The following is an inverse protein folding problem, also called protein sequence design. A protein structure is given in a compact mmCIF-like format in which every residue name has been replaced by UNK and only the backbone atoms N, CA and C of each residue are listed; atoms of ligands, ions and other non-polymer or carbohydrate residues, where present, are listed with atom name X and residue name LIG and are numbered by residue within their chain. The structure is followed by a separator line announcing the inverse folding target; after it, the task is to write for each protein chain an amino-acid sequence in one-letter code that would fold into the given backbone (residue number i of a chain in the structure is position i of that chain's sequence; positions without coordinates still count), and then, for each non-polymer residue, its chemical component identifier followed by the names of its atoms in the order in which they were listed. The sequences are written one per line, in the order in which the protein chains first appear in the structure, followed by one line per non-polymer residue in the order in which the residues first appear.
data_IF_859126484516
#
_entry.id   IF_859126484516
#
_cell.length_a   1.000
_cell.length_b   1.000
_cell.length_c   1.000
_cell.angle_alpha   90.00
_cell.angle_beta   90.00
_cell.angle_gamma   90.00
#
_symmetry.space_group_name_H-M   'P 1'
#
loop_
_entity.id
_entity.type
_entity.pdbx_description
1 polymer ?
#
# COMPACT_ATOMS: atom_id res chain seq x y z
N UNK A 1 63.17 15.81 5.88
CA UNK A 1 61.90 14.67 5.98
C UNK A 1 60.57 15.19 5.46
N UNK A 2 60.39 13.71 4.32
CA UNK A 2 58.75 14.33 4.55
C UNK A 2 58.08 15.39 5.47
N UNK A 3 56.75 15.97 5.54
CA UNK A 3 55.98 15.87 6.48
C UNK A 3 55.59 15.36 7.75
N UNK A 4 56.52 15.49 8.95
CA UNK A 4 55.66 14.24 9.44
C UNK A 4 53.69 14.03 9.71
N UNK A 5 54.11 12.99 10.74
CA UNK A 5 52.40 12.03 10.10
C UNK A 5 51.49 13.34 10.53
N UNK A 6 51.61 14.85 11.51
CA UNK A 6 50.83 15.56 11.50
C UNK A 6 50.59 16.48 10.87
N UNK A 7 51.46 16.44 9.31
CA UNK A 7 51.50 17.72 8.29
C UNK A 7 52.87 18.46 8.91
N UNK A 8 53.41 18.61 9.46
CA UNK A 8 54.80 19.27 9.96
C UNK A 8 55.75 19.24 9.21
N UNK A 9 56.10 20.54 8.50
CA UNK A 9 57.45 20.40 7.69
C UNK A 9 58.33 20.98 8.12
N UNK A 10 59.77 20.73 8.07
CA UNK A 10 60.91 20.76 8.77
C UNK A 10 61.75 21.01 8.01
N UNK A 11 62.68 21.99 7.55
CA UNK A 11 63.64 21.86 6.08
C UNK A 11 64.99 20.90 6.86
N UNK A 12 65.66 20.10 6.18
CA UNK A 12 66.66 19.67 6.79
C UNK A 12 67.88 20.35 7.31
N UNK A 13 68.16 21.55 6.79
CA UNK A 13 69.16 22.28 7.02
C UNK A 13 68.66 23.87 7.38
N UNK A 14 69.86 24.31 8.28
CA UNK A 14 69.77 25.81 9.00
C UNK A 14 69.03 26.78 7.85
N UNK A 15 68.42 28.27 7.90
CA UNK A 15 68.76 28.73 6.77
C UNK A 15 70.44 29.78 6.42
N UNK A 16 70.01 29.71 5.09
CA UNK A 16 71.63 30.87 4.94
C UNK A 16 71.69 32.15 5.49
N UNK A 17 72.72 32.34 5.47
CA UNK A 17 73.31 33.22 6.51
C UNK A 17 73.64 34.43 5.15
N UNK A 18 73.39 35.73 5.32
CA UNK A 18 73.79 36.67 3.94
C UNK A 18 75.42 37.08 4.20
N UNK A 19 75.93 36.87 3.15
CA UNK A 19 77.02 36.95 2.82
C UNK A 19 77.94 35.44 3.00
N UNK A 20 77.85 34.22 3.43
CA UNK A 20 78.19 32.99 3.32
C UNK A 20 78.11 32.41 1.85
N UNK A 21 79.25 31.25 1.77
CA UNK A 21 79.07 30.83 -0.14
C UNK A 21 77.73 30.09 0.43
N UNK A 22 76.93 29.37 -0.62
CA UNK A 22 76.13 28.37 -0.27
C UNK A 22 76.53 27.09 -0.62
N UNK A 23 76.50 25.74 0.47
CA UNK A 23 77.05 24.39 0.26
C UNK A 23 75.78 23.97 -1.18
N UNK A 24 76.57 23.39 -1.99
CA UNK A 24 75.87 22.46 -3.14
C UNK A 24 75.31 21.13 -2.77
N UNK A 25 76.13 20.71 -1.60
CA UNK A 25 75.35 19.32 -1.17
C UNK A 25 74.08 19.94 -0.17
N UNK A 26 73.90 20.98 0.47
CA UNK A 26 73.42 21.46 1.36
C UNK A 26 71.89 21.69 1.04
N UNK A 27 71.97 22.22 -0.39
CA UNK A 27 71.22 22.82 -1.40
C UNK A 27 70.07 22.11 -2.03
N UNK A 28 71.02 20.72 -2.44
CA UNK A 28 70.32 19.59 -3.23
C UNK A 28 69.74 19.10 -1.69
N UNK A 29 70.09 18.52 -0.62
CA UNK A 29 69.30 17.92 0.22
C UNK A 29 68.07 18.56 0.58
N UNK A 30 67.74 20.08 0.68
CA UNK A 30 66.71 20.80 0.34
C UNK A 30 65.87 20.82 -0.55
N UNK A 31 66.16 20.90 -1.67
CA UNK A 31 65.35 20.44 -3.12
C UNK A 31 64.66 18.61 -2.88
N UNK A 32 65.48 18.06 -2.56
CA UNK A 32 65.11 16.82 -2.68
C UNK A 32 64.09 16.09 -1.63
N UNK A 33 64.07 16.67 -0.20
CA UNK A 33 63.50 16.97 0.78
C UNK A 33 62.06 17.69 0.86
N UNK A 34 61.95 18.78 -0.25
CA UNK A 34 60.90 19.61 -1.12
C UNK A 34 59.95 18.52 -1.81
N UNK A 35 61.40 18.26 -2.53
CA UNK A 35 59.95 17.17 -3.76
C UNK A 35 59.58 16.10 -3.18
N UNK A 36 60.08 15.27 -2.59
CA UNK A 36 59.61 14.26 -1.27
C UNK A 36 58.74 14.63 -0.76
N UNK A 37 57.92 15.76 -0.62
CA UNK A 37 57.32 16.44 0.79
C UNK A 37 56.33 17.15 -0.70
N UNK A 38 56.15 17.28 -1.49
CA UNK A 38 55.48 17.76 -2.62
C UNK A 38 54.90 16.22 -3.12
N UNK A 39 55.70 15.63 -3.18
CA UNK A 39 55.18 14.24 -3.49
C UNK A 39 54.38 13.81 -2.72
N UNK A 40 54.24 13.62 -1.48
CA UNK A 40 54.04 13.08 -0.48
C UNK A 40 52.41 13.55 -0.29
N UNK A 41 51.88 15.39 -1.35
CA UNK A 41 51.36 16.09 -0.36
C UNK A 41 49.85 15.62 -1.36
N UNK A 42 48.73 15.49 -1.25
CA UNK A 42 47.47 15.26 -1.81
C UNK A 42 47.75 17.03 -2.85
N UNK A 43 47.86 16.41 -4.09
CA UNK A 43 47.46 17.60 -5.55
C UNK A 43 45.83 18.39 -5.55
N UNK A 44 45.86 19.45 -5.51
CA UNK A 44 44.75 20.16 -5.64
C UNK A 44 43.86 20.24 -6.45
N UNK A 45 44.31 19.73 -7.42
CA UNK A 45 43.31 19.10 -8.88
C UNK A 45 43.12 17.71 -8.79
N UNK A 46 43.53 17.15 -7.56
CA UNK A 46 43.48 15.63 -7.40
C UNK A 46 43.77 14.21 -7.88
N UNK A 47 45.57 14.71 -9.04
CA UNK A 47 45.90 13.88 -9.19
C UNK A 47 46.48 12.59 -8.18
N UNK A 48 47.12 13.46 -7.11
CA UNK A 48 47.83 12.20 -6.26
C UNK A 48 46.66 11.60 -5.33
N UNK A 49 47.02 9.93 -6.32
CA UNK A 49 46.54 8.74 -5.67
C UNK A 49 46.49 8.56 -3.99
N UNK A 50 45.58 8.66 -3.88
CA UNK A 50 45.67 8.68 -1.69
C UNK A 50 45.56 6.93 -1.73
N UNK A 51 46.61 6.82 -1.16
CA UNK A 51 46.85 5.23 -1.31
C UNK A 51 46.83 4.85 0.39
N UNK A 52 45.89 5.72 1.53
CA UNK A 52 45.24 5.47 2.59
C UNK A 52 44.40 6.15 3.14
N UNK A 53 43.36 5.67 3.72
CA UNK A 53 42.32 6.26 4.89
C UNK A 53 42.79 7.87 5.13
N UNK A 54 41.81 8.78 4.29
CA UNK A 54 42.17 10.01 5.36
C UNK A 54 41.15 10.16 6.48
N UNK A 55 42.17 10.44 7.82
CA UNK A 55 41.29 10.94 8.94
C UNK A 55 41.40 12.81 9.01
N UNK A 56 40.13 12.72 9.30
CA UNK A 56 39.50 14.23 9.82
C UNK A 56 39.11 14.36 10.96
N UNK A 57 39.65 14.07 11.96
CA UNK A 57 39.51 14.31 13.31
C UNK A 57 38.29 14.94 13.61
N UNK A 58 37.26 14.68 13.28
CA UNK A 58 36.06 14.90 13.37
C UNK A 58 35.46 16.52 12.68
N UNK A 59 36.40 16.88 12.15
CA UNK A 59 36.47 17.86 11.30
C UNK A 59 35.14 16.82 9.50
N UNK A 60 34.77 18.20 9.23
CA UNK A 60 34.25 17.85 7.90
C UNK A 60 34.33 18.14 6.75
N UNK A 61 34.35 17.67 5.34
CA UNK A 61 34.30 18.19 3.93
C UNK A 61 33.25 19.01 3.65
N UNK A 62 33.48 19.97 3.40
CA UNK A 62 32.53 21.05 3.39
C UNK A 62 32.23 21.59 1.39
N UNK A 63 31.75 22.19 1.32
CA UNK A 63 31.33 22.54 -0.15
C UNK A 63 31.83 21.10 -1.04
N UNK A 64 30.74 20.36 -0.62
CA UNK A 64 31.03 18.65 -1.20
C UNK A 64 29.73 18.86 -2.49
N UNK A 65 30.26 19.02 -3.21
CA UNK A 65 28.77 18.85 -4.55
C UNK A 65 27.87 17.47 -4.54
N UNK A 66 26.86 17.48 -5.29
CA UNK A 66 26.08 16.30 -4.90
C UNK A 66 26.56 15.44 -5.80
N UNK A 67 26.79 14.18 -5.11
CA UNK A 67 27.23 13.01 -6.19
C UNK A 67 26.43 12.72 -7.62
N UNK A 68 26.97 12.55 -8.83
CA UNK A 68 26.26 11.82 -9.91
C UNK A 68 26.16 10.08 -10.56
N UNK A 69 27.95 9.66 -9.64
CA UNK A 69 27.94 8.54 -9.87
C UNK A 69 28.29 7.68 -8.26
N UNK A 70 27.82 6.33 -8.63
CA UNK A 70 28.23 5.73 -7.40
C UNK A 70 29.28 5.45 -6.78
N UNK A 71 30.13 6.02 -7.10
CA UNK A 71 31.49 6.16 -6.56
C UNK A 71 31.71 7.59 -5.88
N UNK A 72 30.91 8.30 -6.03
CA UNK A 72 31.02 9.70 -5.76
C UNK A 72 30.72 9.68 -4.20
N UNK A 73 30.79 10.61 -3.39
CA UNK A 73 30.68 11.35 -2.08
C UNK A 73 29.19 11.63 -2.46
N UNK A 74 28.11 10.93 -1.52
CA UNK A 74 26.88 11.66 -1.15
C UNK A 74 27.03 12.90 -0.32
N UNK A 75 26.04 14.07 -1.06
CA UNK A 75 26.25 14.92 -0.08
C UNK A 75 25.34 14.88 1.21
N UNK A 76 25.23 15.65 2.35
CA UNK A 76 24.20 15.45 3.52
C UNK A 76 22.78 15.64 2.95
N UNK A 77 22.74 16.67 2.38
CA UNK A 77 21.70 17.41 1.63
C UNK A 77 20.88 16.26 0.82
N UNK A 78 21.55 15.42 -0.53
CA UNK A 78 21.08 14.69 -1.24
C UNK A 78 20.90 13.29 -0.65
N UNK A 79 21.15 13.07 0.69
CA UNK A 79 20.84 11.81 1.65
C UNK A 79 19.52 12.00 2.21
N UNK A 80 19.31 13.73 2.75
CA UNK A 80 18.09 14.60 3.48
C UNK A 80 16.82 14.07 2.22
N UNK A 81 17.27 14.60 1.25
CA UNK A 81 16.23 14.40 0.56
C UNK A 81 15.89 13.25 -0.48
N UNK A 82 16.70 12.29 -0.19
CA UNK A 82 16.84 11.06 -0.46
C UNK A 82 16.66 10.84 -2.26
N UNK A 83 17.68 11.48 -2.57
CA UNK A 83 17.48 11.73 -4.12
C UNK A 83 17.97 10.34 -5.13
N UNK A 84 18.54 9.82 -4.35
CA UNK A 84 18.63 8.09 -4.81
C UNK A 84 17.81 7.30 -5.10
N UNK A 85 16.87 7.32 -3.72
CA UNK A 85 15.71 6.57 -3.62
C UNK A 85 14.48 7.20 -4.04
N UNK A 86 14.01 8.44 -3.89
CA UNK A 86 12.65 9.14 -4.41
C UNK A 86 12.77 9.83 -6.04
N UNK A 87 11.80 8.81 -6.69
CA UNK A 87 11.96 8.75 -8.14
C UNK A 87 10.44 9.37 -8.57
N UNK A 88 9.87 10.57 -7.65
CA UNK A 88 9.16 11.31 -8.19
C UNK A 88 7.22 10.48 -8.31
N UNK A 89 6.80 11.13 -9.37
CA UNK A 89 5.52 10.71 -9.97
C UNK A 89 6.27 9.66 -10.95
N UNK A 90 6.66 8.45 -10.85
CA UNK A 90 6.40 7.76 -12.14
C UNK A 90 6.17 7.86 -13.45
N UNK A 91 6.84 7.79 -14.75
CA UNK A 91 6.47 7.53 -15.87
C UNK A 91 5.89 6.43 -16.20
N UNK A 92 5.74 6.00 -17.56
CA UNK A 92 4.57 5.20 -18.16
C UNK A 92 3.10 5.12 -17.80
N UNK A 93 3.03 3.67 -17.79
CA UNK A 93 1.54 3.48 -17.43
C UNK A 93 1.39 2.93 -16.18
N UNK A 94 0.29 2.47 -15.63
CA UNK A 94 0.40 1.63 -14.42
C UNK A 94 0.47 0.35 -14.99
N UNK A 95 0.61 -0.05 -16.28
CA UNK A 95 1.49 -1.41 -16.22
C UNK A 95 2.38 -1.74 -16.76
N UNK A 96 2.92 -0.29 -17.24
CA UNK A 96 4.86 0.27 -17.34
C UNK A 96 5.37 1.24 -16.88
N UNK A 97 5.80 1.23 -15.93
CA UNK A 97 6.63 1.88 -14.81
C UNK A 97 7.74 2.62 -15.37
N UNK A 98 7.91 3.76 -15.48
CA UNK A 98 9.51 3.91 -15.44
C UNK A 98 9.99 5.09 -14.68
N UNK A 99 10.88 5.07 -13.60
CA UNK A 99 11.84 5.53 -13.01
C UNK A 99 13.13 5.99 -13.16
N UNK A 100 13.34 7.41 -12.38
CA UNK A 100 14.60 8.03 -12.83
C UNK A 100 15.16 8.46 -11.48
N UNK A 101 15.63 7.93 -10.66
CA UNK A 101 16.40 8.42 -9.55
C UNK A 101 17.42 9.19 -10.12
N UNK A 102 17.97 9.90 -9.05
CA UNK A 102 19.38 10.79 -9.92
C UNK A 102 20.38 10.41 -7.99
N UNK A 103 21.78 9.95 -8.80
CA UNK A 103 21.96 9.61 -9.49
C UNK A 103 21.04 8.74 -10.28
N UNK A 104 21.17 8.42 -11.92
CA UNK A 104 21.05 7.28 -12.64
C UNK A 104 21.63 6.15 -11.89
N UNK A 105 20.60 5.37 -12.11
CA UNK A 105 20.99 3.24 -11.97
C UNK A 105 21.57 3.05 -12.97
N UNK A 106 22.89 2.74 -12.53
CA UNK A 106 23.84 2.03 -13.85
C UNK A 106 23.28 0.66 -13.73
N UNK A 107 22.61 0.03 -12.73
CA UNK A 107 22.35 -1.51 -12.63
C UNK A 107 21.31 -1.92 -11.51
N UNK A 108 20.69 -2.50 -12.21
CA UNK A 108 19.04 -3.24 -10.94
C UNK A 108 20.08 -4.30 -9.79
N UNK A 109 20.18 -4.16 -8.93
CA UNK A 109 21.23 -4.74 -7.71
C UNK A 109 20.14 -5.25 -6.90
N UNK A 110 20.62 -6.25 -6.16
CA UNK A 110 19.30 -6.34 -5.19
C UNK A 110 20.32 -5.62 -4.00
N UNK A 111 18.97 -5.47 -3.10
CA UNK A 111 18.76 -4.80 -1.95
C UNK A 111 18.83 -3.07 -2.27
N UNK A 112 18.33 -2.62 -3.67
CA UNK A 112 18.29 -1.51 -4.19
C UNK A 112 16.74 -1.32 -3.57
N UNK A 113 16.53 0.39 -3.34
CA UNK A 113 15.19 0.33 -2.92
C UNK A 113 14.62 1.81 -3.65
N UNK A 114 13.25 1.99 -4.30
CA UNK A 114 12.93 3.13 -5.04
C UNK A 114 11.55 3.40 -4.02
N UNK A 115 11.50 4.20 -4.50
CA UNK A 115 9.92 5.32 -3.72
C UNK A 115 9.35 5.87 -5.09
N UNK A 116 8.73 6.46 -5.28
CA UNK A 116 7.64 6.92 -6.14
C UNK A 116 6.21 6.83 -5.82
N UNK A 117 5.29 7.59 -6.99
CA UNK A 117 3.73 8.10 -6.81
C UNK A 117 3.45 7.47 -8.06
N UNK A 118 2.79 6.53 -8.03
CA UNK A 118 2.08 6.12 -9.04
C UNK A 118 1.51 6.48 -10.31
N UNK A 119 0.96 7.01 -11.61
CA UNK A 119 0.27 7.71 -12.13
C UNK A 119 -1.05 7.09 -12.59
N UNK A 120 -0.99 6.38 -12.89
CA UNK A 120 -2.26 5.07 -13.17
C UNK A 120 -2.34 3.98 -12.10
N UNK A 121 -3.80 3.51 -12.15
CA UNK A 121 -3.80 2.04 -11.67
C UNK A 121 -3.69 0.87 -12.64
N UNK A 122 -2.71 0.18 -11.65
CA UNK A 122 -2.79 -0.50 -13.20
C UNK A 122 -3.80 -1.80 -13.53
N UNK A 123 -3.66 -2.53 -14.75
CA UNK A 123 -4.97 -3.31 -14.97
C UNK A 123 -4.57 -4.55 -15.45
N UNK A 124 -3.25 -5.23 -15.52
CA UNK A 124 -2.44 -6.57 -15.32
C UNK A 124 -1.24 -6.44 -14.66
N UNK A 125 -0.46 -7.24 -15.23
CA UNK A 125 0.97 -7.49 -14.76
C UNK A 125 1.81 -6.37 -15.03
N UNK A 126 2.26 -5.72 -13.82
CA UNK A 126 2.99 -4.30 -13.80
C UNK A 126 4.82 -4.59 -13.85
N UNK A 127 5.56 -4.29 -14.59
CA UNK A 127 7.09 -3.83 -14.95
C UNK A 127 7.42 -2.83 -14.84
N UNK A 128 8.70 -2.89 -14.11
CA UNK A 128 9.37 -1.04 -13.28
C UNK A 128 10.66 -1.16 -14.65
N UNK A 129 10.72 -0.10 -15.34
CA UNK A 129 12.66 0.35 -16.10
C UNK A 129 12.93 0.92 -14.91
N UNK A 130 14.14 1.26 -14.35
CA UNK A 130 14.72 2.26 -14.06
C UNK A 130 15.81 3.02 -14.63
N UNK A 131 16.01 4.34 -15.04
CA UNK A 131 17.19 5.31 -15.42
C UNK A 131 17.26 4.10 -16.91
N UNK A 132 15.72 3.75 -17.73
CA UNK A 132 16.37 3.55 -19.27
C UNK A 132 16.62 2.17 -19.34
N UNK A 133 17.54 1.08 -17.99
CA UNK A 133 17.13 0.13 -17.82
C UNK A 133 16.20 -1.12 -18.47
N UNK A 134 17.16 -2.75 -18.62
CA UNK A 134 15.59 -3.69 -19.22
C UNK A 134 14.54 -3.52 -18.29
N UNK A 135 13.60 -3.80 -18.60
CA UNK A 135 11.85 -3.72 -17.53
C UNK A 135 12.56 -5.08 -16.78
N UNK A 136 11.85 -4.73 -15.56
CA UNK A 136 11.48 -6.27 -14.81
C UNK A 136 10.41 -6.66 -14.01
N UNK A 137 10.10 -7.69 -13.80
CA UNK A 137 8.50 -7.79 -13.06
C UNK A 137 8.61 -7.15 -11.29
N UNK A 138 7.56 -6.39 -11.67
CA UNK A 138 6.73 -5.70 -9.95
C UNK A 138 5.98 -7.48 -9.22
N UNK A 139 6.12 -7.69 -7.92
CA UNK A 139 5.85 -8.42 -7.41
C UNK A 139 4.85 -8.50 -6.17
N UNK A 140 4.50 -9.06 -5.82
CA UNK A 140 4.09 -8.86 -4.21
C UNK A 140 4.92 -8.81 -3.66
N UNK A 141 4.90 -8.62 -2.16
CA UNK A 141 6.39 -8.40 -1.06
C UNK A 141 6.77 -10.07 -1.20
N UNK A 142 5.48 -10.83 -1.37
CA UNK A 142 5.52 -12.48 -0.91
C UNK A 142 6.29 -13.29 -1.77
N UNK A 143 6.46 -12.50 -3.04
CA UNK A 143 7.05 -13.27 -4.35
C UNK A 143 5.71 -13.61 -5.58
N UNK A 144 4.56 -13.66 -5.10
CA UNK A 144 3.33 -13.97 -6.09
C UNK A 144 2.76 -12.53 -6.85
N UNK A 145 2.67 -12.72 -7.87
CA UNK A 145 2.45 -11.90 -9.15
C UNK A 145 1.46 -11.07 -8.32
N UNK A 146 1.29 -9.86 -9.53
CA UNK A 146 0.79 -8.48 -8.34
C UNK A 146 -0.52 -8.53 -9.55
N UNK A 147 -1.46 -8.77 -8.53
CA UNK A 147 -2.92 -8.42 -9.45
C UNK A 147 -3.43 -7.14 -9.92
N UNK A 148 -4.26 -7.06 -10.87
CA UNK A 148 -4.86 -5.77 -11.79
C UNK A 148 -5.79 -5.31 -10.23
N UNK A 149 -5.36 -3.60 -10.27
CA UNK A 149 -5.45 -2.71 -9.14
C UNK A 149 -5.26 -2.87 -8.03
N UNK A 150 -4.24 -2.92 -7.54
CA UNK A 150 -3.18 -2.81 -6.51
C UNK A 150 -2.84 -1.34 -6.51
N UNK A 151 -1.99 -1.45 -7.70
CA UNK A 151 -1.24 0.31 -7.73
C UNK A 151 -2.56 0.94 -8.22
N UNK A 152 -2.85 2.04 -7.18
CA UNK A 152 -3.80 3.31 -7.81
C UNK A 152 -3.08 4.50 -8.22
N UNK A 153 -3.76 5.39 -9.01
CA UNK A 153 -3.31 6.86 -9.12
C UNK A 153 -3.01 7.84 -8.07
N UNK A 154 -2.34 7.68 -8.02
CA UNK A 154 -1.50 9.34 -6.94
C UNK A 154 -0.78 8.80 -5.78
N UNK A 155 -1.26 7.33 -5.49
CA UNK A 155 -0.43 6.08 -4.00
C UNK A 155 1.26 6.46 -4.60
N UNK A 156 1.36 6.50 -3.07
CA UNK A 156 3.18 6.70 -2.93
C UNK A 156 3.22 5.07 -2.70
N UNK A 157 3.88 4.48 -3.43
CA UNK A 157 4.74 3.18 -3.26
C UNK A 157 6.17 3.27 -3.28
N UNK A 158 6.74 1.69 -2.54
CA UNK A 158 8.16 1.45 -2.05
C UNK A 158 8.48 0.35 -2.54
N UNK A 159 9.60 0.46 -3.74
CA UNK A 159 10.06 -1.66 -3.96
C UNK A 159 11.39 -1.70 -3.18
N UNK A 160 11.72 -2.80 -3.50
CA UNK A 160 12.98 -3.25 -3.35
C UNK A 160 13.22 -4.21 -4.65
N UNK A 161 14.39 -4.05 -5.38
CA UNK A 161 15.04 -5.14 -6.18
C UNK A 161 15.39 -6.14 -5.40
N UNK A 162 15.38 -7.22 -5.24
CA UNK A 162 15.47 -8.85 -4.79
C UNK A 162 16.77 -9.92 -5.24
N UNK A 163 16.45 -9.30 -6.81
CA UNK A 163 17.29 -9.51 -7.84
C UNK A 163 17.72 -8.71 -8.39
N UNK A 164 18.57 -9.05 -9.72
CA UNK A 164 18.77 -8.10 -10.96
C UNK A 164 17.29 -8.56 -11.93
N UNK A 165 16.75 -9.45 -11.64
CA UNK A 165 15.28 -9.24 -12.61
C UNK A 165 14.15 -9.35 -12.04
N UNK A 166 13.86 -8.83 -10.37
CA UNK A 166 12.60 -8.98 -9.65
C UNK A 166 12.17 -7.92 -9.13
N UNK A 167 11.31 -7.11 -8.99
CA UNK A 167 10.87 -5.91 -7.92
C UNK A 167 10.48 -6.79 -7.14
N UNK A 168 9.87 -6.51 -5.88
CA UNK A 168 8.77 -6.71 -4.86
C UNK A 168 8.36 -5.13 -3.98
N UNK A 169 7.35 -5.03 -3.72
CA UNK A 169 6.58 -3.94 -2.80
C UNK A 169 7.18 -4.45 -1.49
N UNK A 170 8.13 -3.30 -1.11
CA UNK A 170 8.99 -3.35 0.36
C UNK A 170 7.92 -3.73 1.65
N UNK A 171 6.32 -3.15 1.66
CA UNK A 171 5.97 -3.44 2.97
C UNK A 171 4.86 -4.36 1.84
N UNK A 172 3.65 -4.59 2.74
CA UNK A 172 2.61 -5.01 2.25
C UNK A 172 1.81 -4.35 2.06
N UNK A 173 1.03 -4.24 0.19
CA UNK A 173 0.31 -2.67 0.23
C UNK A 173 -0.68 -2.49 0.92
N UNK A 174 -0.66 -3.06 2.14
CA UNK A 174 -1.42 -2.73 3.20
C UNK A 174 -0.99 -2.02 4.96
N UNK A 175 -0.92 -0.89 4.68
CA UNK A 175 -1.25 -0.06 5.96
C UNK A 175 -2.10 -1.60 6.84
N UNK A 176 -1.83 -1.68 8.01
CA UNK A 176 -2.78 -2.07 9.29
C UNK A 176 -4.13 -1.61 8.76
N UNK A 177 -5.13 -2.04 8.22
CA UNK A 177 -6.05 -1.16 7.70
C UNK A 177 -7.06 -1.28 6.85
N UNK A 178 -8.05 -0.95 6.38
CA UNK A 178 -9.12 -1.65 5.71
C UNK A 178 -8.23 -1.41 4.38
N UNK A 179 -8.20 -1.84 3.26
CA UNK A 179 -7.91 -1.51 2.27
C UNK A 179 -9.42 -2.13 1.11
N UNK A 180 -9.03 -0.91 0.07
CA UNK A 180 -10.69 -0.70 -0.40
C UNK A 180 -10.23 -1.81 -1.84
N UNK A 181 -11.76 -2.93 -2.12
CA UNK A 181 -11.86 -3.83 -2.76
C UNK A 181 -12.75 -3.70 -3.32
N UNK A 182 -13.47 -2.39 -3.44
CA UNK A 182 -14.37 -2.06 -4.76
C UNK A 182 -15.16 -0.70 -4.13
N UNK A 183 -15.43 -0.32 -4.92
CA UNK A 183 -16.39 1.43 -4.52
C UNK A 183 -17.00 1.45 -6.21
N UNK A 184 -17.77 1.14 -6.29
CA UNK A 184 -19.00 1.61 -7.62
C UNK A 184 -20.37 1.88 -7.48
N UNK A 185 -21.05 2.12 -8.64
CA UNK A 185 -22.34 2.35 -8.29
C UNK A 185 -22.96 0.66 -8.13
N UNK A 186 -24.09 1.03 -7.46
CA UNK A 186 -25.32 0.02 -7.67
C UNK A 186 -26.14 -0.12 -8.85
N UNK A 187 -25.78 -0.67 -10.34
CA UNK A 187 -26.21 -0.99 -11.29
C UNK A 187 -27.10 -2.34 -11.47
N UNK A 188 -27.79 -2.60 -12.32
CA UNK A 188 -28.32 -3.68 -12.55
C UNK A 188 -29.36 -4.49 -11.31
N UNK A 189 -29.57 -5.88 -11.89
CA UNK A 189 -30.48 -6.78 -10.57
C UNK A 189 -29.31 -7.07 -9.55
N UNK A 190 -27.89 -7.20 -9.43
CA UNK A 190 -27.16 -7.10 -8.33
C UNK A 190 -25.42 -6.73 -8.80
N UNK A 191 -24.89 -6.72 -8.04
CA UNK A 191 -23.67 -6.55 -8.17
C UNK A 191 -22.71 -7.34 -7.21
N UNK A 192 -21.73 -7.98 -7.89
CA UNK A 192 -20.83 -8.67 -7.43
C UNK A 192 -19.43 -8.15 -7.31
N UNK A 193 -19.08 -9.14 -6.16
CA UNK A 193 -17.43 -8.42 -5.68
C UNK A 193 -16.84 -9.68 -5.44
N UNK A 194 -15.39 -9.94 -6.25
CA UNK A 194 -14.51 -10.97 -5.72
C UNK A 194 -13.82 -10.53 -4.29
N UNK A 195 -14.00 -11.62 -3.77
CA UNK A 195 -12.62 -11.44 -2.26
C UNK A 195 -11.61 -12.34 -2.73
N UNK A 196 -10.42 -11.77 -2.44
CA UNK A 196 -8.86 -12.09 -2.32
C UNK A 196 -8.91 -12.72 -1.46
N UNK A 197 -7.65 -13.78 -1.36
CA UNK A 197 -7.45 -14.49 -0.61
C UNK A 197 -6.88 -14.24 0.75
N UNK A 198 -6.99 -14.11 1.89
CA UNK A 198 -6.34 -13.51 3.12
C UNK A 198 -6.90 -12.27 4.03
N UNK A 199 -7.95 -12.14 3.33
CA UNK A 199 -9.34 -11.36 3.81
C UNK A 199 -10.10 -12.24 5.31
N UNK A 200 -9.92 -11.20 5.84
CA UNK A 200 -10.41 -11.74 7.24
C UNK A 200 -11.18 -11.23 7.66
N UNK A 201 -11.51 -10.12 7.29
CA UNK A 201 -12.61 -9.00 7.66
C UNK A 201 -13.42 -8.27 6.07
N UNK A 202 -14.08 -7.88 6.20
CA UNK A 202 -15.01 -7.45 5.23
C UNK A 202 -15.79 -6.41 5.96
N UNK A 203 -15.97 -5.20 5.26
CA UNK A 203 -16.49 -4.11 5.47
C UNK A 203 -17.53 -3.51 4.37
N UNK A 204 -18.50 -3.93 3.64
CA UNK A 204 -19.77 -3.69 3.26
C UNK A 204 -20.95 -2.40 3.08
N UNK A 205 -20.15 -1.70 2.75
CA UNK A 205 -21.31 -0.23 2.78
C UNK A 205 -22.30 -0.19 1.45
N UNK A 206 -23.60 0.05 1.81
CA UNK A 206 -24.47 0.42 0.90
C UNK A 206 -25.21 1.96 1.14
N UNK A 207 -24.79 2.62 0.41
CA UNK A 207 -25.12 4.31 0.36
C UNK A 207 -26.14 4.34 -0.77
N UNK A 208 -27.43 5.06 -0.42
CA UNK A 208 -28.34 5.67 -1.07
C UNK A 208 -29.13 4.76 -2.35
N UNK A 209 -29.00 3.26 -1.65
CA UNK A 209 -29.69 2.37 -2.51
C UNK A 209 -31.00 2.69 -3.35
N UNK A 210 -31.59 2.72 -4.40
CA UNK A 210 -32.81 2.56 -4.83
C UNK A 210 -32.81 1.61 -6.22
N UNK A 211 -34.11 1.40 -6.02
CA UNK A 211 -34.56 0.46 -7.25
C UNK A 211 -36.00 0.62 -8.20
N UNK A 212 -36.26 2.29 -7.63
CA UNK A 212 -37.42 2.09 -8.83
C UNK A 212 -38.73 2.53 -7.58
N UNK A 213 -40.35 3.39 -7.64
CA UNK A 213 -40.74 3.61 -7.10
C UNK A 213 -41.67 2.31 -7.27
N UNK A 214 -42.41 1.57 -6.42
CA UNK A 214 -43.89 0.63 -6.72
C UNK A 214 -43.78 -0.45 -4.90
N UNK A 215 -43.29 -1.73 -5.46
CA UNK A 215 -43.72 -2.55 -4.44
C UNK A 215 -42.44 -2.95 -3.55
N UNK A 216 -42.20 -2.53 -2.12
CA UNK A 216 -41.36 -2.56 -1.61
C UNK A 216 -40.38 -4.09 -1.60
N UNK A 217 -39.22 -3.67 -2.15
CA UNK A 217 -37.90 -4.27 -2.51
C UNK A 217 -37.52 -4.28 -1.44
N UNK A 218 -36.60 -5.69 -0.99
CA UNK A 218 -35.58 -6.44 -0.06
C UNK A 218 -34.23 -6.10 -0.55
N UNK A 219 -33.38 -5.86 0.55
CA UNK A 219 -31.97 -5.91 0.11
C UNK A 219 -31.22 -7.35 0.69
N UNK A 220 -30.46 -7.84 -0.09
CA UNK A 220 -29.90 -9.40 0.69
C UNK A 220 -28.22 -8.67 0.56
N UNK A 221 -27.19 -8.73 1.30
CA UNK A 221 -26.05 -9.26 1.13
C UNK A 221 -25.45 -11.34 0.73
N UNK A 222 -25.49 -11.43 -0.29
CA UNK A 222 -25.33 -13.40 -0.16
C UNK A 222 -23.89 -12.98 -0.17
N UNK A 223 -23.02 -14.62 -0.43
CA UNK A 223 -21.86 -14.95 -0.05
C UNK A 223 -21.78 -15.97 -0.82
N UNK A 224 -19.90 -16.12 -1.49
CA UNK A 224 -20.10 -17.08 -2.49
C UNK A 224 -18.77 -18.19 -1.87
N UNK A 225 -19.08 -19.42 -1.42
CA UNK A 225 -18.19 -20.50 -0.91
C UNK A 225 -18.32 -21.36 -2.17
N UNK A 226 -16.96 -22.17 -2.36
CA UNK A 226 -16.96 -23.27 -2.76
C UNK A 226 -17.96 -23.31 -4.39
N UNK A 227 -17.60 -21.63 -4.99
CA UNK A 227 -18.08 -21.60 -6.38
C UNK A 227 -19.71 -21.38 -6.19
N UNK A 228 -20.52 -21.72 -5.10
CA UNK A 228 -21.56 -21.75 -4.99
C UNK A 228 -22.21 -20.79 -3.71
N UNK A 229 -23.47 -19.59 -4.29
CA UNK A 229 -23.80 -18.84 -3.41
C UNK A 229 -24.55 -19.46 -2.58
N UNK A 230 -24.39 -19.40 -1.08
CA UNK A 230 -24.48 -19.86 -0.40
C UNK A 230 -26.54 -18.90 0.15
N UNK A 231 -27.06 -19.85 -0.14
CA UNK A 231 -28.65 -19.57 -0.15
C UNK A 231 -29.08 -19.85 1.23
N UNK A 232 -30.01 -19.37 2.51
CA UNK A 232 -30.48 -19.78 3.44
C UNK A 232 -31.67 -20.38 3.44
N UNK A 233 -31.28 -21.95 3.49
CA UNK A 233 -31.93 -23.50 3.22
C UNK A 233 -31.49 -24.01 4.43
N UNK A 234 -32.70 -23.93 5.48
CA UNK A 234 -32.78 -24.89 6.62
C UNK A 234 -31.09 -25.18 7.55
N UNK A 235 -31.20 -25.04 8.70
CA UNK A 235 -30.10 -24.91 9.56
C UNK A 235 -28.82 -23.85 9.61
N UNK A 236 -28.78 -22.12 8.91
CA UNK A 236 -28.04 -21.29 9.07
C UNK A 236 -29.13 -20.36 10.15
N UNK A 237 -28.55 -19.74 11.05
CA UNK A 237 -29.15 -19.26 11.95
C UNK A 237 -28.89 -17.83 11.59
N UNK A 238 -29.99 -16.80 11.15
CA UNK A 238 -29.99 -15.64 10.70
C UNK A 238 -30.67 -15.07 12.58
N UNK A 239 -29.72 -14.33 13.31
CA UNK A 239 -29.78 -14.17 14.79
C UNK A 239 -30.43 -12.74 15.10
N UNK A 240 -31.71 -12.24 15.20
CA UNK A 240 -32.33 -11.68 15.57
C UNK A 240 -32.46 -10.23 14.80
N UNK A 241 -33.27 -9.40 14.36
CA UNK A 241 -33.75 -8.20 13.88
C UNK A 241 -34.37 -7.51 15.16
N UNK A 242 -33.54 -6.63 15.02
CA UNK A 242 -34.12 -5.21 16.46
C UNK A 242 -34.81 -4.22 15.48
N UNK A 243 -35.73 -4.00 16.10
CA UNK A 243 -36.44 -2.72 15.36
C UNK A 243 -36.30 -1.53 15.98
N UNK A 244 -35.79 -0.80 16.21
CA UNK A 244 -35.59 0.17 17.00
C UNK A 244 -36.81 1.31 16.85
N UNK A 245 -38.17 1.29 17.35
CA UNK A 245 -38.90 1.56 16.85
C UNK A 245 -39.15 3.54 17.87
N UNK A 246 -38.43 4.55 17.60
CA UNK A 246 -38.21 5.55 18.23
C UNK A 246 -39.78 6.60 18.33
N UNK A 247 -40.90 6.27 19.28
CA UNK A 247 -41.78 6.93 20.16
C UNK A 247 -41.38 6.29 21.42
N UNK A 248 -40.79 7.33 22.20
CA UNK A 248 -40.52 7.23 23.75
C UNK A 248 -40.68 5.88 25.00
N UNK A 249 -39.69 5.39 24.75
CA UNK A 249 -39.32 4.10 25.63
C UNK A 249 -38.66 3.44 25.08
N UNK A 250 -37.76 2.73 25.18
CA UNK A 250 -36.35 1.78 24.60
C UNK A 250 -36.88 0.25 25.32
N UNK A 251 -37.11 -0.11 24.20
CA UNK A 251 -37.37 -1.66 24.40
C UNK A 251 -37.44 -2.04 22.67
N UNK A 252 -36.35 -2.90 22.22
CA UNK A 252 -35.53 -3.54 20.96
C UNK A 252 -37.33 -4.65 21.00
N UNK A 253 -38.65 -4.73 19.69
CA UNK A 253 -39.06 -5.80 19.71
C UNK A 253 -38.21 -6.71 18.79
N UNK A 254 -37.93 -7.71 19.75
CA UNK A 254 -37.29 -9.12 19.10
C UNK A 254 -38.36 -9.31 17.90
N UNK A 255 -38.34 -9.27 16.76
CA UNK A 255 -38.89 -10.14 15.63
C UNK A 255 -38.82 -11.65 16.24
N UNK A 256 -39.89 -12.49 15.70
CA UNK A 256 -39.71 -14.16 15.52
C UNK A 256 -38.50 -14.60 14.63
N UNK A 257 -37.86 -15.66 14.96
CA UNK A 257 -36.61 -16.52 14.12
C UNK A 257 -37.70 -16.71 12.60
N UNK A 258 -38.72 -16.64 12.62
CA UNK A 258 -39.98 -17.41 11.62
C UNK A 258 -40.09 -16.26 10.17
N UNK A 259 -38.98 -16.41 9.93
CA UNK A 259 -39.03 -15.47 8.08
C UNK A 259 -37.72 -15.86 7.18
N UNK A 260 -37.40 -17.31 6.82
CA UNK A 260 -36.04 -17.41 6.08
C UNK A 260 -36.65 -17.48 4.63
N UNK A 261 -36.25 -16.04 4.22
CA UNK A 261 -36.00 -15.64 2.86
C UNK A 261 -35.14 -16.70 1.82
N UNK A 262 -35.40 -17.34 1.45
CA UNK A 262 -33.77 -17.99 0.29
C UNK A 262 -32.91 -17.16 -0.07
N UNK A 263 -32.61 -16.18 0.66
CA UNK A 263 -31.95 -15.12 -0.30
C UNK A 263 -30.58 -14.28 -0.20
N UNK A 264 -30.75 -14.51 1.78
CA UNK A 264 -28.59 -14.26 1.61
C UNK A 264 -29.20 -13.53 3.45
N UNK A 265 -27.91 -12.23 3.52
CA UNK A 265 -28.37 -11.97 4.46
C UNK A 265 -28.78 -10.23 4.64
N UNK A 266 -29.95 -10.00 5.42
CA UNK A 266 -31.39 -8.82 4.94
C UNK A 266 -30.26 -7.80 5.51
N UNK A 267 -30.27 -6.72 4.61
CA UNK A 267 -29.65 -5.45 4.59
C UNK A 267 -30.62 -4.42 4.77
N UNK A 268 -32.08 -4.62 4.41
CA UNK A 268 -32.86 -3.41 4.22
C UNK A 268 -33.49 -3.55 3.32
N UNK A 269 -34.88 -2.75 3.26
CA UNK A 269 -35.86 -2.26 2.46
C UNK A 269 -35.70 -1.18 1.65
N UNK A 270 -35.83 -1.32 0.27
CA UNK A 270 -36.22 -0.18 -0.12
C UNK A 270 -37.64 0.18 -0.26
N UNK A 271 -38.18 1.22 0.27
CA UNK A 271 -39.78 1.69 0.31
C UNK A 271 -40.42 1.90 -0.88
N UNK A 272 -42.03 2.15 -0.89
CA UNK A 272 -42.54 1.98 -2.05
C UNK A 272 -42.37 3.47 -2.81
N UNK A 273 -41.90 4.43 -2.46
CA UNK A 273 -41.42 5.47 -2.71
C UNK A 273 -40.16 5.71 -3.03
N UNK A 274 -39.80 4.67 -3.23
CA UNK A 274 -38.40 4.56 -3.72
C UNK A 274 -37.31 5.44 -3.02
N UNK A 275 -37.54 5.33 -1.68
CA UNK A 275 -36.73 5.07 -0.65
C UNK A 275 -35.41 5.13 -0.50
N UNK A 276 -34.19 5.77 -0.30
CA UNK A 276 -32.57 5.53 -0.67
C UNK A 276 -32.64 4.93 1.08
N UNK A 277 -31.63 3.19 0.48
CA UNK A 277 -31.23 2.44 1.93
C UNK A 277 -29.60 3.01 2.26
N UNK A 278 -29.59 2.84 3.40
CA UNK A 278 -28.38 2.78 3.95
C UNK A 278 -28.02 1.54 4.15
N UNK A 279 -26.71 0.87 4.46
CA UNK A 279 -26.59 -0.49 5.44
C UNK A 279 -24.78 -0.31 5.42
N UNK A 280 -24.47 -0.22 6.32
CA UNK A 280 -23.41 -0.96 7.09
C UNK A 280 -22.98 -2.03 7.54
N UNK A 281 -22.24 -3.34 6.73
CA UNK A 281 -22.18 -4.70 7.29
C UNK A 281 -20.78 -5.12 7.35
N UNK A 282 -20.66 -5.81 8.52
CA UNK A 282 -19.35 -5.87 8.73
C UNK A 282 -19.41 -7.43 8.92
N UNK A 283 -18.63 -8.51 8.10
CA UNK A 283 -18.37 -9.97 8.07
C UNK A 283 -16.99 -10.49 8.94
N UNK A 284 -17.28 -11.05 9.78
CA UNK A 284 -15.92 -11.49 10.43
C UNK A 284 -15.84 -13.35 9.28
N UNK A 285 -14.62 -13.21 9.14
CA UNK A 285 -14.50 -14.01 7.90
C UNK A 285 -13.06 -14.94 8.49
N UNK A 286 -13.61 -15.44 9.82
CA UNK A 286 -12.52 -16.05 10.81
C UNK A 286 -12.39 -17.78 10.36
N UNK A 287 -10.76 -17.72 9.82
CA UNK A 287 -10.58 -19.31 9.96
C UNK A 287 -9.99 -19.26 11.46
N UNK A 288 -10.93 -20.00 12.51
CA UNK A 288 -10.43 -20.11 14.05
C UNK A 288 -10.49 -21.36 14.11
N UNK A 289 -8.92 -21.94 14.37
CA UNK A 289 -8.22 -23.10 14.65
C UNK A 289 -8.79 -23.88 16.18
N UNK A 290 -10.05 -23.24 16.41
CA UNK A 290 -10.28 -24.03 17.69
C UNK A 290 -12.06 -24.84 17.44
N UNK A 291 -12.48 -25.44 17.23
CA UNK A 291 -13.20 -26.45 17.30
C UNK A 291 -14.93 -26.32 17.50
N UNK A 292 -15.22 -25.12 16.94
CA UNK A 292 -16.74 -24.95 16.39
C UNK A 292 -16.64 -24.35 14.79
N UNK A 293 -17.34 -25.49 14.20
CA UNK A 293 -17.84 -24.85 13.09
C UNK A 293 -17.26 -23.48 11.93
N UNK A 294 -16.10 -23.39 11.20
CA UNK A 294 -15.89 -22.34 10.56
C UNK A 294 -17.29 -21.66 9.91
N UNK A 295 -17.22 -20.08 10.55
CA UNK A 295 -18.51 -19.42 10.61
C UNK A 295 -18.08 -17.81 10.38
N UNK A 296 -18.70 -17.41 8.92
CA UNK A 296 -18.91 -15.89 8.97
C UNK A 296 -19.69 -15.59 9.72
N UNK A 297 -19.48 -14.38 10.27
CA UNK A 297 -20.39 -13.68 11.19
C UNK A 297 -20.44 -11.89 10.84
N UNK A 298 -21.82 -12.09 10.14
CA UNK A 298 -22.35 -10.63 9.37
C UNK A 298 -23.23 -9.92 10.25
N UNK A 299 -22.87 -8.72 10.61
CA UNK A 299 -23.38 -7.88 11.46
C UNK A 299 -23.97 -6.45 10.60
N UNK A 300 -25.10 -5.79 10.27
CA UNK A 300 -25.39 -4.88 9.76
C UNK A 300 -26.37 -4.25 10.18
N UNK A 301 -26.09 -2.83 10.46
CA UNK A 301 -27.04 -1.48 10.72
C UNK A 301 -27.27 -0.96 9.42
N UNK A 302 -28.42 -0.51 9.67
CA UNK A 302 -29.05 -0.20 8.44
C UNK A 302 -30.08 1.10 8.63
N UNK A 303 -30.30 1.94 7.70
CA UNK A 303 -31.32 3.17 8.14
C UNK A 303 -31.89 2.93 7.29
N UNK A 304 -33.26 2.30 7.09
CA UNK A 304 -34.84 2.70 5.94
C UNK A 304 -35.39 3.87 6.71
N UNK A 305 -35.76 4.15 5.46
CA UNK A 305 -36.73 5.12 5.53
C UNK A 305 -38.06 4.43 5.49
N UNK A 306 -39.39 5.10 6.69
CA UNK A 306 -39.92 4.12 6.34
C UNK A 306 -41.21 4.80 5.62
N UNK A 307 -42.25 4.22 4.63
CA UNK A 307 -43.12 4.90 4.25
C UNK A 307 -44.18 3.55 3.52
N UNK A 308 -45.02 2.88 3.46
CA UNK A 308 -45.94 3.19 4.66
C UNK A 308 -47.06 2.21 5.49
N UNK A 309 -46.50 2.26 6.65
CA UNK A 309 -47.17 1.72 7.93
C UNK A 309 -47.09 2.24 9.68
N UNK A 310 -46.13 3.02 9.41
CA UNK A 310 -46.23 4.22 10.58
C UNK A 310 -44.73 3.29 11.22
N UNK A 311 -44.08 2.85 11.14
CA UNK A 311 -42.60 2.60 11.21
C UNK A 311 -41.68 3.69 11.05
N UNK A 312 -41.76 4.99 11.91
CA UNK A 312 -40.72 6.14 12.00
C UNK A 312 -38.99 5.36 11.43
N UNK A 313 -38.18 6.29 11.26
CA UNK A 313 -36.44 5.87 11.17
C UNK A 313 -35.96 5.00 12.11
N UNK A 314 -36.32 4.26 11.81
CA UNK A 314 -36.12 2.62 12.89
C UNK A 314 -34.72 1.82 11.83
N UNK A 315 -33.87 1.96 13.07
CA UNK A 315 -32.87 1.56 12.73
C UNK A 315 -32.63 0.67 13.28
N UNK A 316 -32.16 -0.44 11.79
CA UNK A 316 -32.23 -1.83 12.11
C UNK A 316 -31.12 -2.68 12.39
N UNK A 317 -30.72 -3.62 13.31
CA UNK A 317 -29.98 -4.04 13.86
C UNK A 317 -30.06 -5.87 13.30
N UNK A 318 -29.12 -6.11 12.28
CA UNK A 318 -29.28 -7.69 11.98
C UNK A 318 -28.08 -8.34 11.86
N UNK A 319 -28.20 -9.52 12.51
CA UNK A 319 -26.83 -10.23 12.93
C UNK A 319 -27.03 -11.95 12.30
N UNK A 320 -26.24 -12.71 11.57
CA UNK A 320 -26.17 -14.24 11.42
C UNK A 320 -25.05 -14.83 11.74
N UNK A 321 -25.25 -15.97 11.21
CA UNK A 321 -23.97 -16.93 11.19
C UNK A 321 -24.50 -17.74 9.28
N UNK A 322 -23.14 -17.39 9.13
CA UNK A 322 -23.21 -18.05 7.28
C UNK A 322 -21.84 -19.47 7.95
N UNK A 323 -23.20 -20.36 8.04
CA UNK A 323 -21.45 -22.19 7.59
C UNK A 323 -21.07 -22.05 6.07
N UNK A 324 -19.37 -21.97 6.92
CA UNK A 324 -18.24 -22.50 6.00
C UNK A 324 -18.01 -23.69 6.21
N UNK A 325 -18.09 -24.74 4.99
CA UNK A 325 -17.41 -25.86 5.03
C UNK A 325 -15.62 -25.67 4.96
N UNK A 326 -15.31 -26.93 5.93
CA UNK A 326 -14.13 -26.75 6.32
C UNK A 326 -12.47 -26.86 5.56
N UNK A 327 -11.98 -25.56 5.79
CA UNK A 327 -10.80 -25.39 4.41
C UNK A 327 -11.22 -23.94 3.03
N UNK A 328 -12.48 -23.82 3.41
CA UNK A 328 -12.88 -22.79 2.30
C UNK A 328 -13.22 -21.30 2.92
N UNK A 329 -13.26 -20.48 2.09
CA UNK A 329 -13.31 -19.11 2.90
C UNK A 329 -14.56 -18.54 1.49
N UNK A 330 -14.67 -16.97 2.05
CA UNK A 330 -15.71 -16.00 0.76
C UNK A 330 -14.78 -15.65 -0.05
N UNK A 331 -15.21 -16.38 -1.42
CA UNK A 331 -14.51 -15.85 -2.36
C UNK A 331 -15.52 -14.59 -3.37
N UNK A 332 -16.82 -14.45 -3.03
CA UNK A 332 -17.10 -13.24 -3.69
C UNK A 332 -18.30 -12.84 -2.42
N UNK A 333 -18.44 -11.56 -2.59
CA UNK A 333 -20.31 -10.81 -2.20
C UNK A 333 -21.09 -10.47 -3.15
N UNK A 334 -22.28 -10.63 -2.70
CA UNK A 334 -23.16 -9.89 -4.14
C UNK A 334 -23.93 -9.05 -2.81
N UNK A 335 -24.31 -8.18 -3.34
CA UNK A 335 -25.46 -7.33 -3.36
C UNK A 335 -27.05 -7.51 -3.95
N UNK A 336 -28.13 -7.76 -3.75
CA UNK A 336 -28.72 -8.51 -4.41
C UNK A 336 -30.30 -8.04 -3.90
N UNK A 337 -31.40 -7.09 -5.08
CA UNK A 337 -32.79 -7.40 -4.82
C UNK A 337 -33.34 -8.60 -4.67
N UNK A 338 -33.99 -8.99 -3.20
CA UNK A 338 -34.49 -10.74 -3.44
C UNK A 338 -36.40 -10.26 -3.14
N UNK A 339 -36.96 -10.35 -4.29
CA UNK A 339 -37.98 -11.09 -4.72
C UNK A 339 -38.48 -11.14 -6.11
N UNK A 340 -39.29 -12.23 -5.91
CA UNK A 340 -39.99 -13.06 -7.56
C UNK A 340 -39.69 -11.96 -8.78
N UNK A 341 -39.82 -11.09 -8.58
CA UNK A 341 -39.29 -10.01 -9.78
C UNK A 341 -38.13 -9.11 -9.49
N UNK A 342 -36.59 -9.35 -9.48
CA UNK A 342 -35.90 -8.71 -9.09
C UNK A 342 -35.54 -7.51 -10.40
N UNK A 343 -35.68 -6.25 -9.64
CA UNK A 343 -35.60 -4.83 -10.01
C UNK A 343 -34.14 -4.26 -10.33
N UNK A 344 -34.13 -3.65 -11.46
CA UNK A 344 -32.16 -3.44 -11.24
C UNK A 344 -32.24 -1.80 -10.46
N UNK A 345 -31.19 -1.73 -9.97
CA UNK A 345 -30.98 -0.74 -9.15
C UNK A 345 -31.06 0.56 -10.00
N UNK A 346 -31.52 1.67 -9.48
CA UNK A 346 -31.85 2.65 -10.32
C UNK A 346 -30.71 4.16 -9.38
N UNK A 347 -30.09 3.99 -8.39
CA UNK A 347 -29.42 4.80 -7.87
C UNK A 347 -28.45 3.99 -6.63
N UNK A 348 -27.68 4.55 -6.09
CA UNK A 348 -27.11 3.87 -5.13
C UNK A 348 -25.07 3.87 -5.51
N UNK A 349 -24.52 3.57 -3.93
CA UNK A 349 -22.75 3.19 -4.38
C UNK A 349 -22.69 2.15 -3.14
N UNK A 350 -21.90 0.71 -3.95
CA UNK A 350 -21.49 0.10 -2.79
C UNK A 350 -20.22 0.11 -2.63
N UNK A 351 -19.83 0.45 -1.67
CA UNK A 351 -18.14 0.01 -1.10
C UNK A 351 -17.45 -1.01 -0.42
N UNK A 352 -16.75 -1.64 -0.86
CA UNK A 352 -16.37 -2.97 -0.30
C UNK A 352 -14.80 -2.74 0.36
N UNK A 353 -14.74 -2.89 1.90
CA UNK A 353 -13.42 -3.25 2.48
C UNK A 353 -12.97 -4.29 2.74
N UNK A 354 -11.52 -4.93 2.56
CA UNK A 354 -11.06 -5.96 3.54
C UNK A 354 -10.56 -5.87 4.35
N UNK A 355 -10.26 -6.42 5.56
CA UNK A 355 -8.88 -6.18 6.10
C UNK A 355 -8.73 -7.69 5.73
N UNK A 356 -6.89 -7.42 5.94
CA UNK A 356 -5.93 -8.48 5.60
C UNK A 356 -5.62 -9.30 7.05
N UNK A 357 -5.43 -10.36 6.91
CA UNK A 357 -4.85 -11.20 8.08
C UNK A 357 -3.55 -11.99 7.75
#
# INVERSE_FOLDING_TARGET
MARDGAGTYTLPQPPFVNGDVISAPAFNSINDDVAAALTGSIAADGQTPVTGNLRMDGYRHTDVGDGSARDHYASLGQVQDGAALWCGTAGGTGDAITLTPTPAAAGVVAGQRFSFITSAANTGAVTVAVSGLTAQALRRYDGSALPAGILWAGNRVQIEAVSATEFRLVEPAWLNGWGLLYSGALSGTAVDVNIPGGVRELRVTVNGARIGAGTVQQLFLRVKINGVWVLGGTGQYFDSRSFNVQLGGINPVPQPLADVSAQGHFLGYVGENDDAMNSETCISNMLNGAAFNEYAMPRTRSLTNGGAAGFGWAQMDAQGQIAIPSGYRIEAIRIANGTGSPRSFTQGTLRVLGLWG
#
